data_IF_547143493463
#
_entry.id   IF_547143493463
#
_cell.length_a   1.000
_cell.length_b   1.000
_cell.length_c   1.000
_cell.angle_alpha   90.00
_cell.angle_beta   90.00
_cell.angle_gamma   90.00
#
_symmetry.space_group_name_H-M   'P 1'
#
loop_
_entity.id
_entity.type
_entity.pdbx_description
1 polymer ?
#
# COMPACT_ATOMS: atom_id res chain seq x y z
N UNK A 1 -2.94 3.35 28.13
CA UNK A 1 -1.73 4.02 27.21
C UNK A 1 -1.02 2.40 26.93
N UNK A 2 -0.95 1.75 25.85
CA UNK A 2 0.15 1.28 25.26
C UNK A 2 0.69 1.16 24.49
N UNK A 3 2.07 1.65 24.76
CA UNK A 3 2.88 2.12 23.58
C UNK A 3 3.63 0.67 23.64
N UNK A 4 3.12 0.57 21.93
CA UNK A 4 3.72 -0.74 21.70
C UNK A 4 5.21 -0.31 20.19
N UNK A 5 6.11 -0.56 20.83
CA UNK A 5 7.23 -0.58 20.66
C UNK A 5 7.43 -0.87 18.93
N UNK A 6 8.02 0.01 18.52
CA UNK A 6 8.78 0.04 17.46
C UNK A 6 9.85 -1.05 17.09
N UNK A 7 9.53 -2.21 16.71
CA UNK A 7 10.65 -2.87 16.46
C UNK A 7 10.78 -2.70 14.88
N UNK A 8 11.71 -2.03 15.03
CA UNK A 8 12.48 -1.79 13.63
C UNK A 8 13.38 -2.14 13.61
N UNK A 9 13.20 -3.71 12.91
CA UNK A 9 13.82 -4.52 12.27
C UNK A 9 13.47 -5.16 10.96
N UNK A 10 13.48 -4.25 9.78
CA UNK A 10 13.84 -5.49 8.76
C UNK A 10 13.95 -4.56 7.38
N UNK A 11 15.60 -4.77 7.35
CA UNK A 11 16.14 -4.15 6.30
C UNK A 11 15.62 -3.13 5.19
N UNK A 12 16.62 -2.15 5.27
CA UNK A 12 17.04 -1.07 4.44
C UNK A 12 17.65 -2.28 3.50
N UNK A 13 17.65 -2.64 2.15
CA UNK A 13 17.38 -3.79 1.05
C UNK A 13 17.64 -2.73 0.03
N UNK A 14 19.18 -2.23 -0.03
CA UNK A 14 19.97 -2.10 -1.23
C UNK A 14 19.13 -1.82 -2.71
N UNK A 15 19.67 -0.61 -2.95
CA UNK A 15 20.00 0.25 -4.00
C UNK A 15 20.92 -0.39 -4.30
N UNK A 16 21.44 -1.59 -5.36
CA UNK A 16 22.41 -2.01 -6.21
C UNK A 16 22.31 -3.29 -6.82
N UNK A 17 21.92 -3.62 -8.19
CA UNK A 17 22.24 -5.18 -9.20
C UNK A 17 21.45 -5.80 -9.16
N UNK A 18 20.62 -6.23 -10.23
CA UNK A 18 19.98 -7.00 -11.30
C UNK A 18 20.18 -8.44 -10.87
N UNK A 19 19.49 -9.22 -10.20
CA UNK A 19 18.87 -10.14 -9.46
C UNK A 19 17.39 -10.00 -9.20
N UNK A 20 16.89 -10.59 -10.14
CA UNK A 20 15.33 -11.06 -9.60
C UNK A 20 14.13 -11.41 -8.80
N UNK A 21 14.20 -9.95 -8.44
CA UNK A 21 13.51 -9.37 -7.09
C UNK A 21 12.14 -10.05 -7.92
N UNK A 22 11.68 -10.60 -7.12
CA UNK A 22 10.26 -11.87 -7.60
C UNK A 22 9.60 -10.36 -7.43
N UNK A 23 8.00 -10.39 -8.14
CA UNK A 23 6.94 -9.14 -8.22
C UNK A 23 6.78 -8.34 -6.64
N UNK A 24 6.28 -7.56 -6.93
CA UNK A 24 6.31 -6.57 -5.95
C UNK A 24 4.78 -6.64 -4.73
N UNK A 25 4.56 -6.21 -3.30
CA UNK A 25 3.50 -6.26 -3.29
C UNK A 25 2.40 -6.32 -3.48
N UNK A 26 2.53 -4.88 -4.71
CA UNK A 26 1.16 -4.30 -5.65
C UNK A 26 0.79 -5.29 -6.59
N UNK A 27 2.15 -5.88 -7.23
CA UNK A 27 2.18 -6.96 -8.42
C UNK A 27 1.27 -8.11 -7.47
N UNK A 28 1.48 -8.91 -6.78
CA UNK A 28 0.87 -9.72 -5.90
C UNK A 28 -0.29 -9.94 -5.64
N UNK A 29 -0.80 -8.63 -5.23
CA UNK A 29 -1.89 -8.26 -4.88
C UNK A 29 -3.26 -8.30 -6.01
N UNK A 30 -2.18 -7.90 -7.47
CA UNK A 30 -3.19 -7.35 -8.46
C UNK A 30 -3.26 -9.04 -9.12
N UNK A 31 -2.31 -9.87 -9.12
CA UNK A 31 -2.58 -11.31 -9.62
C UNK A 31 -3.53 -11.87 -8.95
N UNK A 32 -3.02 -11.64 -7.46
CA UNK A 32 -4.11 -12.39 -6.36
C UNK A 32 -5.59 -11.94 -6.93
N UNK A 33 -6.47 -10.65 -6.82
CA UNK A 33 -7.50 -10.41 -7.02
C UNK A 33 -7.96 -10.49 -8.68
N UNK A 34 -6.82 -10.64 -9.65
CA UNK A 34 -7.37 -10.91 -11.06
C UNK A 34 -7.92 -12.31 -11.01
N UNK A 35 -7.23 -13.13 -10.02
CA UNK A 35 -7.68 -14.81 -10.26
C UNK A 35 -8.77 -14.89 -9.17
N UNK A 36 -8.62 -14.26 -8.46
CA UNK A 36 -10.36 -14.46 -7.09
C UNK A 36 -11.19 -13.99 -8.02
N UNK A 37 -11.10 -13.09 -8.66
CA UNK A 37 -12.73 -12.31 -9.09
C UNK A 37 -12.95 -11.81 -10.31
N UNK A 38 -11.72 -11.99 -11.02
CA UNK A 38 -11.72 -11.79 -12.85
C UNK A 38 -11.61 -9.96 -12.59
N UNK A 39 -11.19 -9.17 -11.53
CA UNK A 39 -11.95 -7.84 -12.01
C UNK A 39 -11.01 -7.63 -13.35
N UNK A 40 -11.82 -6.38 -13.89
CA UNK A 40 -11.55 -5.70 -15.12
C UNK A 40 -10.05 -5.39 -14.93
N UNK A 41 -9.31 -5.22 -16.33
CA UNK A 41 -8.06 -4.43 -16.53
C UNK A 41 -8.40 -2.67 -16.02
N UNK A 42 -9.40 -1.95 -16.25
CA UNK A 42 -9.49 -1.24 -15.72
C UNK A 42 -9.21 -0.74 -14.21
N UNK A 43 -10.41 -2.10 -13.33
CA UNK A 43 -10.01 -1.83 -12.06
C UNK A 43 -8.57 -2.05 -11.49
N UNK A 44 -7.92 -2.93 -12.49
CA UNK A 44 -6.42 -3.91 -11.47
C UNK A 44 -5.72 -2.00 -11.89
N UNK A 45 -5.98 -1.66 -13.46
CA UNK A 45 -5.10 0.02 -13.59
C UNK A 45 -5.39 0.72 -12.40
N UNK A 46 -6.65 0.93 -11.76
CA UNK A 46 -6.72 1.89 -10.87
C UNK A 46 -6.59 1.65 -9.57
N UNK A 47 -6.06 -0.02 -9.07
CA UNK A 47 -5.53 -0.16 -7.91
C UNK A 47 -4.21 0.40 -8.01
N UNK A 48 -3.55 -0.70 -8.92
CA UNK A 48 -1.95 0.01 -9.49
C UNK A 48 -1.73 1.59 -8.92
N UNK A 49 -2.32 2.37 -9.75
CA UNK A 49 -2.19 3.46 -9.96
C UNK A 49 -2.25 4.31 -8.25
N UNK A 50 -3.60 3.97 -7.50
CA UNK A 50 -3.63 4.27 -6.42
C UNK A 50 -2.72 3.52 -4.85
N UNK A 51 -1.68 2.63 -5.10
CA UNK A 51 -1.10 2.21 -4.64
C UNK A 51 0.05 2.73 -4.73
N UNK A 52 0.80 2.34 -5.85
CA UNK A 52 1.87 3.14 -6.46
C UNK A 52 1.95 4.53 -5.85
N UNK A 53 0.74 5.58 -6.02
CA UNK A 53 0.95 7.02 -5.60
C UNK A 53 1.01 6.84 -3.62
N UNK A 54 0.55 5.73 -3.19
CA UNK A 54 0.94 5.58 -1.45
C UNK A 54 2.47 5.26 -1.27
N UNK A 55 3.35 3.98 -2.18
CA UNK A 55 4.59 3.40 -1.80
C UNK A 55 5.26 4.57 -2.27
N UNK A 56 5.21 5.83 -3.21
CA UNK A 56 6.08 6.81 -3.53
C UNK A 56 5.81 7.90 -2.65
N UNK A 57 4.81 8.17 -2.09
CA UNK A 57 4.90 8.96 -0.62
C UNK A 57 5.26 8.44 0.49
N UNK A 58 4.84 7.43 0.75
CA UNK A 58 5.55 6.41 2.20
C UNK A 58 7.23 6.59 2.02
N UNK A 59 7.75 6.29 0.31
CA UNK A 59 9.04 6.02 0.05
C UNK A 59 9.81 7.35 0.85
N UNK A 60 9.22 8.63 0.50
CA UNK A 60 9.69 9.77 0.34
C UNK A 60 9.33 10.49 2.28
N UNK A 61 8.78 9.32 3.14
CA UNK A 61 8.22 9.53 4.33
C UNK A 61 9.16 8.70 5.20
N UNK A 62 10.06 8.12 4.30
CA UNK A 62 10.92 6.56 5.08
C UNK A 62 10.24 5.76 5.61
N UNK A 63 8.72 5.41 5.21
CA UNK A 63 7.57 4.42 5.10
C UNK A 63 7.78 3.32 4.30
N UNK A 64 7.00 2.25 4.37
CA UNK A 64 6.79 0.66 3.43
C UNK A 64 5.75 0.38 3.44
N UNK A 65 5.14 0.29 2.08
CA UNK A 65 3.29 0.57 2.01
C UNK A 65 3.17 -0.88 2.70
N UNK A 66 4.09 -2.26 2.55
CA UNK A 66 3.73 -3.20 3.67
C UNK A 66 3.81 -3.34 5.26
N UNK A 67 4.33 -2.04 5.45
CA UNK A 67 4.41 -1.92 7.09
C UNK A 67 3.56 -0.59 7.85
N UNK A 68 2.80 0.38 6.55
CA UNK A 68 2.54 1.27 6.88
C UNK A 68 1.26 0.99 8.00
N UNK A 69 1.42 2.20 9.17
CA UNK A 69 0.19 1.88 9.77
C UNK A 69 -0.66 3.16 9.83
N UNK A 70 -1.98 3.12 10.40
CA UNK A 70 -3.36 4.39 10.46
C UNK A 70 -2.63 6.10 10.40
N UNK A 71 -1.59 6.18 10.78
CA UNK A 71 -1.05 7.23 11.14
C UNK A 71 -0.76 7.90 9.80
N UNK A 72 0.44 6.73 8.65
CA UNK A 72 0.78 7.05 7.82
C UNK A 72 -0.54 7.32 6.65
N UNK A 73 -1.35 6.36 6.41
CA UNK A 73 -2.17 6.55 5.94
C UNK A 73 -3.17 7.84 5.54
N UNK A 74 -3.77 8.31 6.80
CA UNK A 74 -4.18 9.34 7.06
C UNK A 74 -3.12 10.50 6.84
N UNK A 75 -2.15 10.21 7.16
CA UNK A 75 -1.15 11.88 6.27
C UNK A 75 -1.31 11.62 5.27
N UNK A 76 -0.70 10.66 4.42
CA UNK A 76 -1.03 10.66 2.91
C UNK A 76 -2.13 11.21 2.32
N UNK A 77 -3.76 11.12 3.31
CA UNK A 77 -5.18 11.57 2.79
C UNK A 77 -5.28 12.79 2.78
N UNK A 78 -4.34 13.40 4.22
CA UNK A 78 -4.56 14.64 4.38
C UNK A 78 -3.72 15.68 3.41
N UNK A 79 -2.22 15.14 2.74
CA UNK A 79 -1.42 15.43 1.82
C UNK A 79 -2.13 15.94 0.74
N UNK A 80 -3.03 14.72 -0.29
CA UNK A 80 -3.89 14.60 -1.34
C UNK A 80 -4.88 15.67 -1.06
N UNK A 81 -5.42 16.07 -0.14
CA UNK A 81 -6.69 16.63 0.05
C UNK A 81 -6.26 18.55 -0.05
N UNK A 82 -4.96 18.54 1.06
CA UNK A 82 -4.33 19.88 0.93
C UNK A 82 -4.23 19.99 -0.66
N UNK A 83 -3.23 18.73 -1.32
CA UNK A 83 -3.29 18.77 -2.98
C UNK A 83 -4.40 19.45 -3.76
N UNK A 84 -5.20 19.54 -3.30
CA UNK A 84 -6.79 19.85 -3.89
C UNK A 84 -7.63 18.84 -4.89
N UNK A 85 -7.07 17.14 -4.03
CA UNK A 85 -8.01 16.06 -4.77
C UNK A 85 -9.18 15.96 -4.67
N UNK A 86 -10.12 16.09 -5.20
CA UNK A 86 -11.44 15.37 -5.34
C UNK A 86 -11.98 14.74 -4.37
N UNK A 87 -12.88 14.49 -3.89
CA UNK A 87 -13.67 13.74 -3.05
C UNK A 87 -13.81 12.33 -3.73
N UNK A 88 -14.10 12.14 -4.74
CA UNK A 88 -14.33 11.22 -5.16
C UNK A 88 -12.83 10.52 -5.64
N UNK A 89 -12.14 10.97 -6.00
CA UNK A 89 -10.39 10.39 -5.58
C UNK A 89 -9.99 9.70 -4.76
N UNK A 90 -10.70 10.43 -3.68
CA UNK A 90 -9.63 10.11 -2.61
C UNK A 90 -10.89 8.93 -1.95
N UNK A 91 -11.59 8.83 -2.34
CA UNK A 91 -12.70 7.79 -1.70
C UNK A 91 -12.26 6.67 -2.77
N UNK A 92 -11.77 6.41 -3.51
CA UNK A 92 -11.64 5.61 -4.86
C UNK A 92 -10.41 4.84 -4.06
N UNK A 93 -9.36 5.77 -3.91
CA UNK A 93 -7.83 5.37 -2.84
C UNK A 93 -8.38 4.94 -1.76
N UNK A 94 -9.21 5.08 -1.07
CA UNK A 94 -9.34 4.66 0.64
C UNK A 94 -9.98 3.15 -0.30
N UNK A 95 -10.63 2.68 -1.00
CA UNK A 95 -11.52 1.68 -1.19
C UNK A 95 -10.16 0.97 -1.76
N UNK A 96 -9.03 1.32 -2.63
CA UNK A 96 -8.14 0.56 -3.16
C UNK A 96 -7.46 0.13 -1.80
N UNK A 97 -6.94 0.78 -0.90
CA UNK A 97 -5.99 0.68 0.15
C UNK A 97 -6.96 -0.42 0.96
N UNK A 98 -7.81 -0.16 1.40
CA UNK A 98 -8.28 -1.15 2.54
C UNK A 98 -8.69 -2.67 1.63
N UNK A 99 -8.53 -2.99 0.46
CA UNK A 99 -8.72 -3.99 -0.32
C UNK A 99 -7.27 -4.82 -0.35
N UNK A 100 -5.64 -3.86 -0.55
CA UNK A 100 -5.35 -4.12 -0.56
C UNK A 100 -4.46 -4.28 1.28
N UNK A 101 -4.84 -3.96 2.18
CA UNK A 101 -4.13 -4.05 3.09
C UNK A 101 -4.89 -5.27 4.19
N UNK A 102 -6.17 -5.49 3.86
CA UNK A 102 -6.96 -7.20 3.82
C UNK A 102 -6.37 -8.02 3.36
N UNK A 103 -6.02 -7.90 2.22
CA UNK A 103 -5.20 -8.73 1.04
C UNK A 103 -3.93 -8.92 2.47
N UNK A 104 -3.11 -8.65 2.42
CA UNK A 104 -1.89 -8.85 2.82
C UNK A 104 -1.92 -9.07 4.70
N UNK A 105 -3.01 -8.87 5.27
CA UNK A 105 -3.71 -9.49 6.55
C UNK A 105 -3.59 -10.76 6.24
N UNK A 106 -4.49 -11.19 5.28
CA UNK A 106 -4.95 -12.38 4.71
C UNK A 106 -3.85 -13.75 4.29
N UNK A 107 -2.84 -12.49 4.04
CA UNK A 107 -1.72 -13.58 3.39
C UNK A 107 -0.33 -14.19 4.70
N UNK A 108 -0.56 -13.48 6.08
CA UNK A 108 -0.46 -13.32 6.89
C UNK A 108 1.03 -12.25 7.01
N UNK A 109 1.18 -11.50 6.03
CA UNK A 109 2.33 -10.45 5.69
C UNK A 109 1.92 -9.53 6.75
N UNK A 110 0.61 -8.80 7.03
CA UNK A 110 0.89 -7.83 8.35
C UNK A 110 -0.68 -8.66 9.31
N UNK A 111 0.11 -8.28 10.24
CA UNK A 111 -1.11 -8.97 11.55
C UNK A 111 -2.23 -8.17 11.77
N UNK A 112 -1.95 -6.89 11.02
CA UNK A 112 -3.56 -6.30 11.24
C UNK A 112 -3.66 -5.14 10.28
N UNK A 113 -4.84 -5.23 9.86
CA UNK A 113 -5.51 -3.94 9.20
C UNK A 113 -4.91 -2.11 9.92
N UNK A 114 -4.41 -1.59 8.82
CA UNK A 114 -4.03 -0.22 9.69
C UNK A 114 -5.61 0.49 9.63
#
# INVERSE_FOLDING_TARGET
>A
MSTAVKSSVLARTQRGSGGQRGPGPIDRFLDAVWMERGLSPNTLAAYRADLTALERWLDEHEGDLAAANRGDLLSFMASRIEAGARPRSTARQLSSFRRFYRYLVREGALREDP
#
